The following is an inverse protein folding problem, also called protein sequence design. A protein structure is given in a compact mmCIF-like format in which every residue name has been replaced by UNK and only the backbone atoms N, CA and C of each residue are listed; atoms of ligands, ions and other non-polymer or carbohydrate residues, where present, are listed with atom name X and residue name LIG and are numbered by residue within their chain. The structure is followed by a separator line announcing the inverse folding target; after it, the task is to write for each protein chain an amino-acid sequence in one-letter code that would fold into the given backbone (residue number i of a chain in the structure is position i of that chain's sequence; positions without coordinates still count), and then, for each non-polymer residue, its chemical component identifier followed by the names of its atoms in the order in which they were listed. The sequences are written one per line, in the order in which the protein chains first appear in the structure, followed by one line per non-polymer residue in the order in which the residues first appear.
data_IF_343266315869
#
_entry.id   IF_343266315869
#
_cell.length_a   1.000
_cell.length_b   1.000
_cell.length_c   1.000
_cell.angle_alpha   90.00
_cell.angle_beta   90.00
_cell.angle_gamma   90.00
#
_symmetry.space_group_name_H-M   'P 1'
#
loop_
_entity.id
_entity.type
_entity.pdbx_description
1 polymer ?
#
# COMPACT_ATOMS: atom_id res chain seq x y z
N UNK A 1 -22.54 12.26 13.13
CA UNK A 1 -21.14 12.56 14.10
C UNK A 1 -20.26 11.17 14.28
N UNK A 2 -21.26 9.93 14.85
CA UNK A 2 -20.33 9.21 15.19
C UNK A 2 -20.19 8.04 13.79
N UNK A 3 -20.64 7.95 12.91
CA UNK A 3 -20.59 7.09 11.01
C UNK A 3 -19.10 7.94 10.81
N UNK A 4 -18.91 9.42 10.77
CA UNK A 4 -17.90 9.92 10.46
C UNK A 4 -16.38 9.62 11.36
N UNK A 5 -16.78 9.69 12.39
CA UNK A 5 -15.46 9.24 13.33
C UNK A 5 -15.28 7.56 13.43
N UNK A 6 -15.77 6.73 12.87
CA UNK A 6 -16.11 5.27 12.84
C UNK A 6 -15.26 4.99 11.62
N UNK A 7 -15.44 5.89 10.60
CA UNK A 7 -14.62 5.99 9.33
C UNK A 7 -13.41 6.28 9.08
N UNK A 8 -13.53 7.31 10.21
CA UNK A 8 -11.86 7.95 9.91
C UNK A 8 -10.89 7.15 10.67
N UNK A 9 -11.41 6.20 11.76
CA UNK A 9 -10.38 5.61 12.20
C UNK A 9 -9.95 4.24 12.05
N UNK A 10 -11.14 3.74 10.91
CA UNK A 10 -11.03 2.82 10.29
C UNK A 10 -10.11 2.57 9.36
N UNK A 11 -10.13 3.91 8.37
CA UNK A 11 -9.23 4.00 7.26
C UNK A 11 -7.59 4.20 7.80
N UNK A 12 -7.43 4.88 9.16
CA UNK A 12 -6.06 5.39 9.97
C UNK A 12 -5.91 3.98 10.02
N UNK A 13 -6.43 2.93 11.01
CA UNK A 13 -5.96 1.72 11.50
C UNK A 13 -5.80 0.97 10.07
N UNK A 14 -6.49 0.91 8.98
CA UNK A 14 -6.26 -0.38 7.72
C UNK A 14 -5.06 0.46 6.83
N UNK A 15 -4.75 2.20 6.85
CA UNK A 15 -3.31 2.55 6.62
C UNK A 15 -1.95 2.04 7.22
N UNK A 16 -2.45 2.17 8.51
CA UNK A 16 -1.29 1.45 9.47
C UNK A 16 -1.31 0.27 9.31
N UNK A 17 -2.65 -0.53 9.05
CA UNK A 17 -1.79 -1.87 8.68
C UNK A 17 -1.04 -2.09 7.38
N UNK A 18 -1.50 -1.57 6.66
CA UNK A 18 -0.82 -1.41 4.85
C UNK A 18 0.45 -1.04 5.27
N UNK A 19 0.94 0.21 5.80
CA UNK A 19 2.15 0.33 6.07
C UNK A 19 2.84 -0.94 7.25
N UNK A 20 2.51 -1.17 7.93
CA UNK A 20 2.95 -2.14 8.84
C UNK A 20 3.17 -3.63 8.14
N UNK A 21 2.22 -3.88 7.02
CA UNK A 21 2.79 -5.09 6.26
C UNK A 21 3.65 -5.09 5.29
N UNK A 22 3.58 -3.42 4.34
CA UNK A 22 5.11 -3.12 3.83
C UNK A 22 5.98 -3.43 4.43
N UNK A 23 6.20 -2.45 5.79
CA UNK A 23 7.98 -2.95 6.47
C UNK A 23 7.70 -4.28 6.85
N UNK A 24 6.86 -5.01 6.94
CA UNK A 24 7.45 -6.37 7.20
C UNK A 24 7.74 -7.20 5.82
N UNK A 25 6.90 -6.88 4.49
CA UNK A 25 7.45 -7.43 3.30
C UNK A 25 8.73 -6.89 3.00
N UNK A 26 9.01 -5.23 3.42
CA UNK A 26 10.28 -5.25 3.00
C UNK A 26 11.64 -5.62 3.61
N UNK A 27 11.31 -6.44 5.17
CA UNK A 27 12.56 -6.39 6.01
C UNK A 27 12.42 -8.55 5.18
N UNK A 28 11.29 -8.96 4.98
CA UNK A 28 11.31 -10.30 4.69
C UNK A 28 12.14 -10.40 3.31
N UNK A 29 12.40 -9.35 2.39
CA UNK A 29 12.81 -9.37 0.76
C UNK A 29 14.82 -9.13 0.99
N UNK A 30 15.07 -10.23 1.52
CA UNK A 30 16.62 -10.18 1.52
C UNK A 30 17.44 -11.18 0.79
N UNK A 31 18.38 -11.02 0.57
CA UNK A 31 19.65 -12.22 0.09
C UNK A 31 18.87 -13.01 1.10
N UNK A 32 19.30 -14.63 0.06
CA UNK A 32 19.14 -15.73 1.22
C UNK A 32 18.07 -15.83 1.46
N UNK A 33 16.63 -15.73 0.73
CA UNK A 33 15.20 -15.86 1.11
C UNK A 33 15.09 -17.48 0.09
N UNK A 34 14.78 -18.49 1.10
CA UNK A 34 13.81 -19.66 1.00
C UNK A 34 13.65 -20.64 1.44
N UNK A 35 13.19 -21.43 1.53
CA UNK A 35 12.06 -22.61 2.01
C UNK A 35 10.54 -22.03 2.32
N UNK A 36 10.71 -22.14 4.11
CA UNK A 36 9.41 -22.19 4.48
C UNK A 36 9.06 -20.22 4.28
N UNK A 37 10.26 -19.87 3.97
CA UNK A 37 10.16 -18.12 4.20
C UNK A 37 9.23 -17.27 3.06
N UNK A 38 9.44 -18.42 1.78
CA UNK A 38 8.86 -17.80 0.65
C UNK A 38 7.26 -17.99 0.75
N UNK A 39 6.78 -18.63 1.47
CA UNK A 39 5.38 -18.92 1.47
C UNK A 39 4.94 -18.31 2.90
N UNK A 40 6.09 -17.47 3.81
CA UNK A 40 4.99 -16.70 4.89
C UNK A 40 5.66 -15.41 3.71
N UNK A 41 6.69 -15.19 3.31
CA UNK A 41 6.40 -13.67 2.30
C UNK A 41 5.49 -13.54 1.26
N UNK A 42 4.82 -15.01 0.48
CA UNK A 42 3.91 -14.98 -0.44
C UNK A 42 2.43 -14.80 0.56
N UNK A 43 2.11 -15.19 1.74
CA UNK A 43 1.10 -14.64 2.38
C UNK A 43 0.62 -13.17 2.92
N UNK A 44 2.15 -12.69 3.62
CA UNK A 44 2.49 -11.23 3.73
C UNK A 44 1.51 -10.11 2.51
N UNK A 45 2.57 -10.99 0.96
CA UNK A 45 1.77 -9.94 0.15
C UNK A 45 0.69 -9.95 -0.59
N UNK A 46 -0.15 -11.22 -0.34
CA UNK A 46 -1.48 -11.35 -0.34
C UNK A 46 -2.66 -10.49 0.70
N UNK A 47 -2.08 -10.97 2.00
CA UNK A 47 -2.62 -10.22 3.19
C UNK A 47 -2.22 -8.46 2.86
N UNK A 48 -0.86 -7.63 2.31
CA UNK A 48 -0.73 -6.34 1.82
C UNK A 48 -2.05 -5.84 0.82
N UNK A 49 -2.26 -6.90 -0.40
CA UNK A 49 -3.31 -6.98 -1.51
C UNK A 49 -4.41 -6.63 -1.19
N UNK A 50 -4.95 -7.62 0.08
CA UNK A 50 -6.31 -7.34 0.49
C UNK A 50 -6.36 -6.08 1.41
N UNK A 51 -5.47 -5.55 2.57
CA UNK A 51 -4.98 -4.43 3.32
C UNK A 51 -5.18 -3.18 2.15
N UNK A 52 -4.54 -3.26 1.17
CA UNK A 52 -4.71 -1.93 0.25
C UNK A 52 -5.87 -1.95 -0.76
N UNK A 53 -6.90 -3.06 -0.58
CA UNK A 53 -8.72 -2.66 -1.12
C UNK A 53 -9.02 -2.09 -0.16
N UNK A 54 -8.82 -2.76 1.16
CA UNK A 54 -9.39 -2.30 2.04
C UNK A 54 -9.37 -0.71 2.44
N UNK A 55 -8.41 -0.17 2.19
CA UNK A 55 -7.26 1.10 2.25
C UNK A 55 -8.43 1.95 0.75
N UNK A 56 -8.71 1.49 -0.11
CA UNK A 56 -9.36 2.19 -1.37
C UNK A 56 -10.81 2.07 -0.84
N UNK A 57 -11.52 0.99 -0.34
CA UNK A 57 -13.07 0.89 0.30
C UNK A 57 -13.40 1.56 1.16
N UNK A 58 -12.85 1.65 2.07
CA UNK A 58 -13.10 3.00 3.36
C UNK A 58 -12.68 4.35 2.93
N UNK A 59 -11.58 4.37 2.25
CA UNK A 59 -11.43 5.84 1.16
C UNK A 59 -12.64 6.03 0.61
N UNK A 60 -13.19 5.29 -0.31
CA UNK A 60 -14.28 5.66 -0.81
C UNK A 60 -15.72 6.09 0.13
N UNK A 61 -15.53 5.38 0.88
CA UNK A 61 -16.83 5.63 2.14
C UNK A 61 -16.82 6.65 2.68
N UNK A 62 -15.40 7.59 3.02
CA UNK A 62 -15.04 8.51 3.64
C UNK A 62 -15.52 9.81 2.74
N UNK A 63 -15.14 9.61 1.45
CA UNK A 63 -15.23 10.55 0.29
C UNK A 63 -16.68 10.65 0.53
N UNK A 64 -17.72 9.45 0.52
CA UNK A 64 -19.29 9.85 0.14
C UNK A 64 -19.98 9.76 1.36
N UNK A 65 -19.46 9.09 2.61
CA UNK A 65 -20.33 9.79 4.10
C UNK A 65 -19.31 10.55 5.25
N UNK A 66 -18.24 11.23 4.76
CA UNK A 66 -17.49 11.59 5.12
C UNK A 66 -17.57 13.05 5.68
N UNK A 67 -17.52 13.63 7.05
CA UNK A 67 -17.88 15.38 6.99
C UNK A 67 -17.50 16.01 5.84
N UNK A 68 -16.78 16.29 5.03
CA UNK A 68 -16.55 17.54 4.18
C UNK A 68 -17.82 17.41 2.76
N UNK A 69 -18.82 16.73 2.81
CA UNK A 69 -18.92 16.03 1.56
C UNK A 69 -17.95 15.91 0.17
N UNK A 70 -18.60 15.24 -0.56
CA UNK A 70 -17.31 14.80 -1.85
C UNK A 70 -16.98 15.36 -2.70
N UNK A 71 -17.56 16.83 -2.95
CA UNK A 71 -17.20 18.23 -3.32
C UNK A 71 -15.72 18.33 -3.25
N UNK A 72 -15.36 18.84 -1.65
CA UNK A 72 -14.21 19.41 -1.25
C UNK A 72 -12.96 18.32 -1.80
N UNK A 73 -13.55 17.27 -1.71
CA UNK A 73 -12.28 15.82 -2.35
C UNK A 73 -11.92 15.96 -3.76
N UNK A 74 -13.16 16.36 -4.85
CA UNK A 74 -13.03 16.11 -6.23
C UNK A 74 -12.92 17.36 -6.55
N UNK A 75 -12.58 18.62 -5.99
CA UNK A 75 -12.01 19.75 -6.19
C UNK A 75 -10.93 19.86 -5.79
N UNK A 76 -10.17 18.90 -4.73
CA UNK A 76 -9.12 19.24 -4.15
C UNK A 76 -7.98 18.36 -4.82
N UNK A 77 -6.94 19.19 -5.50
CA UNK A 77 -5.43 18.91 -6.24
C UNK A 77 -4.85 17.90 -5.14
N UNK A 78 -4.77 18.22 -4.39
CA UNK A 78 -3.97 17.18 -3.31
C UNK A 78 -4.76 16.00 -2.99
N UNK A 79 -6.03 15.90 -2.90
CA UNK A 79 -6.33 14.76 -2.93
C UNK A 79 -6.47 13.99 -4.51
N UNK A 80 -6.38 14.09 -5.43
CA UNK A 80 -5.96 13.97 -7.09
C UNK A 80 -4.71 13.09 -6.69
N UNK A 81 -3.62 14.49 -6.26
CA UNK A 81 -2.17 13.97 -6.02
C UNK A 81 -2.04 12.25 -5.16
N UNK A 82 -2.64 12.59 -3.69
CA UNK A 82 -2.58 11.52 -3.09
C UNK A 82 -3.32 10.01 -3.83
N UNK A 83 -4.75 10.17 -4.90
CA UNK A 83 -4.64 9.38 -5.35
C UNK A 83 -4.30 8.75 -6.21
N UNK A 84 -3.32 9.39 -6.93
CA UNK A 84 -2.27 9.45 -8.23
C UNK A 84 -1.17 7.96 -6.91
N UNK A 85 -0.68 8.90 -6.10
CA UNK A 85 0.44 8.51 -5.10
C UNK A 85 -0.21 6.65 -5.06
N UNK A 86 -1.47 6.95 -4.73
CA UNK A 86 -2.04 5.37 -4.24
C UNK A 86 -2.11 4.23 -5.56
N UNK A 87 -2.45 4.53 -6.56
CA UNK A 87 -2.74 4.25 -7.46
C UNK A 87 -1.26 3.73 -8.23
N UNK A 88 -0.05 4.61 -8.03
CA UNK A 88 1.22 3.99 -8.66
C UNK A 88 2.16 3.37 -7.97
N UNK A 89 1.90 3.65 -6.60
CA UNK A 89 1.87 2.51 -5.35
C UNK A 89 1.24 0.81 -5.56
N UNK A 90 -0.18 0.66 -5.67
CA UNK A 90 -0.16 -0.66 -6.37
C UNK A 90 0.14 -0.44 -7.97
N UNK A 91 0.59 -0.18 -8.84
CA UNK A 91 1.10 -0.54 -9.58
C UNK A 91 2.88 -1.24 -9.49
N UNK A 92 3.35 -0.41 -8.49
CA UNK A 92 4.64 -0.75 -8.21
C UNK A 92 4.61 -2.12 -7.59
N UNK A 93 3.95 -2.56 -6.75
CA UNK A 93 3.39 -3.77 -6.01
C UNK A 93 3.48 -5.27 -7.44
N UNK A 94 2.77 -4.58 -8.58
CA UNK A 94 2.47 -6.08 -9.59
C UNK A 94 3.78 -6.96 -9.49
N UNK A 95 4.97 -6.07 -10.07
CA UNK A 95 6.02 -7.33 -10.22
C UNK A 95 6.88 -7.83 -8.93
N UNK A 96 6.93 -7.33 -8.14
CA UNK A 96 7.27 -8.14 -6.83
C UNK A 96 6.40 -8.89 -6.34
N UNK A 97 5.09 -8.84 -6.58
CA UNK A 97 3.78 -9.71 -6.22
C UNK A 97 4.35 -10.80 -7.15
N UNK A 98 4.19 -10.85 -8.67
CA UNK A 98 4.23 -11.80 -9.46
C UNK A 98 5.54 -12.49 -9.11
N UNK A 99 6.50 -12.16 -8.85
CA UNK A 99 7.87 -13.11 -8.18
C UNK A 99 7.73 -13.67 -7.19
N UNK A 100 7.35 -12.96 -6.14
CA UNK A 100 7.12 -13.95 -5.36
C UNK A 100 6.30 -15.26 -5.20
N UNK A 101 4.77 -14.86 -6.08
CA UNK A 101 3.81 -15.97 -6.50
C UNK A 101 4.75 -16.98 -7.20
N UNK A 102 5.41 -16.67 -8.07
CA UNK A 102 6.18 -17.62 -8.85
C UNK A 102 7.25 -18.18 -8.23
N UNK A 103 8.17 -17.47 -7.17
CA UNK A 103 8.64 -18.32 -6.38
C UNK A 103 8.09 -19.05 -5.43
N UNK A 104 7.44 -18.83 -4.73
CA UNK A 104 5.56 -20.08 -3.87
C UNK A 104 5.88 -20.91 -4.63
N UNK A 105 5.46 -21.08 -6.01
CA UNK A 105 4.91 -21.73 -7.05
C UNK A 105 6.29 -22.90 -7.25
N UNK A 106 7.36 -22.37 -6.80
CA UNK A 106 8.52 -23.37 -7.58
C UNK A 106 9.20 -24.36 -6.26
N UNK A 107 8.12 -24.09 -5.13
CA UNK A 107 8.34 -24.83 -3.64
C UNK A 107 9.52 -24.49 -3.13
N UNK A 108 9.81 -25.54 -1.95
CA UNK A 108 10.40 -25.25 -0.66
C UNK A 108 11.87 -25.23 -0.64
N UNK A 109 12.32 -26.25 -1.66
CA UNK A 109 13.84 -26.35 -2.45
C UNK A 109 13.99 -25.36 -2.76
N UNK A 110 13.40 -24.39 -3.53
CA UNK A 110 13.92 -23.47 -5.06
C UNK A 110 14.87 -21.90 -4.03
N UNK A 111 16.05 -21.92 -4.71
CA UNK A 111 16.55 -21.01 -4.09
C UNK A 111 16.41 -19.79 -4.78
N UNK A 112 15.97 -18.70 -4.18
CA UNK A 112 15.87 -17.43 -4.83
C UNK A 112 16.85 -16.66 -5.75
N UNK A 113 17.18 -16.26 -6.90
CA UNK A 113 18.58 -16.14 -7.69
C UNK A 113 18.66 -14.77 -6.69
N UNK A 114 19.48 -14.34 -6.67
CA UNK A 114 19.82 -13.02 -5.79
C UNK A 114 19.49 -11.85 -6.56
N UNK A 115 19.72 -11.61 -7.81
CA UNK A 115 18.93 -10.89 -8.96
C UNK A 115 18.27 -10.66 -9.02
N UNK A 116 16.93 -11.70 -8.45
CA UNK A 116 15.66 -11.61 -8.78
C UNK A 116 15.17 -10.85 -7.89
N UNK A 117 15.82 -11.16 -6.43
CA UNK A 117 15.74 -10.78 -5.36
C UNK A 117 16.10 -9.00 -5.38
N UNK A 118 17.37 -8.55 -5.88
CA UNK A 118 17.36 -7.58 -6.18
C UNK A 118 17.21 -6.48 -6.89
N UNK A 119 16.20 -7.33 -8.28
CA UNK A 119 15.36 -6.70 -8.65
C UNK A 119 14.33 -6.00 -8.58
N UNK A 120 13.16 -6.88 -7.31
CA UNK A 120 12.11 -7.28 -6.78
C UNK A 120 12.36 -5.68 -5.71
N UNK A 121 13.63 -5.64 -5.10
CA UNK A 121 13.83 -4.89 -3.50
C UNK A 121 13.72 -3.25 -4.67
N UNK A 122 14.44 -3.02 -6.18
CA UNK A 122 14.19 -2.09 -6.30
C UNK A 122 12.83 -1.35 -6.43
N UNK A 123 11.55 -2.12 -6.64
CA UNK A 123 10.24 -2.04 -6.65
C UNK A 123 9.61 -1.31 -5.61
N UNK A 124 10.42 -2.08 -4.44
CA UNK A 124 9.72 -1.98 -2.44
C UNK A 124 10.57 -0.46 -2.77
N UNK A 125 11.89 0.10 -2.45
CA UNK A 125 12.56 0.88 -2.43
C UNK A 125 11.59 1.96 -3.45
N UNK A 126 11.10 2.16 -4.69
CA UNK A 126 10.62 2.89 -5.53
C UNK A 126 8.86 3.00 -4.62
N UNK A 127 8.76 2.33 -3.76
CA UNK A 127 7.20 2.16 -3.12
C UNK A 127 7.27 2.65 -2.22
N UNK A 128 8.63 2.41 -1.29
CA UNK A 128 8.53 3.38 -0.07
C UNK A 128 8.90 5.26 -0.46
N UNK A 129 9.19 5.20 -1.48
CA UNK A 129 9.09 7.03 -1.50
C UNK A 129 7.99 7.16 -1.75
N UNK A 130 7.26 6.35 -2.81
CA UNK A 130 5.88 7.05 -2.95
C UNK A 130 4.89 6.85 -1.75
N UNK A 131 5.07 5.77 -0.46
CA UNK A 131 4.23 5.54 0.63
C UNK A 131 4.82 6.69 1.50
N UNK A 132 5.72 7.65 0.75
CA UNK A 132 5.75 8.89 1.70
C UNK A 132 5.13 9.94 1.61
N UNK A 133 4.46 10.02 -0.10
CA UNK A 133 3.95 11.01 -0.73
C UNK A 133 2.56 11.38 -0.04
N UNK A 134 1.73 9.67 0.21
CA UNK A 134 0.38 9.41 0.71
C UNK A 134 -0.02 10.71 1.97
N UNK A 135 0.53 10.30 2.92
CA UNK A 135 0.42 11.09 4.24
C UNK A 135 1.06 12.59 3.98
N UNK A 136 1.89 12.91 3.44
CA UNK A 136 1.79 14.02 2.64
C UNK A 136 1.11 14.88 2.25
N UNK A 137 0.65 14.15 1.33
CA UNK A 137 -0.85 14.91 0.50
C UNK A 137 -2.00 15.00 1.49
N UNK A 138 -2.25 14.04 2.26
CA UNK A 138 -3.62 14.06 3.24
C UNK A 138 -3.12 14.78 4.11
N UNK A 139 -1.75 15.02 4.64
CA UNK A 139 -1.61 16.59 5.49
C UNK A 139 -2.07 17.35 4.78
N UNK A 140 -1.52 17.82 3.86
CA UNK A 140 -1.55 19.36 2.96
C UNK A 140 -3.22 19.52 2.63
N UNK A 141 -3.79 18.47 2.42
CA UNK A 141 -5.31 18.57 2.39
C UNK A 141 -6.02 18.97 3.19
N UNK A 142 -6.03 17.75 4.26
CA UNK A 142 -6.16 18.55 5.61
C UNK A 142 -6.16 19.73 6.13
N UNK A 143 -5.09 20.67 5.43
CA UNK A 143 -4.61 21.73 5.97
C UNK A 143 -5.18 23.27 4.80
N UNK A 144 -6.19 22.35 4.08
CA UNK A 144 -6.74 23.72 2.70
C UNK A 144 -5.97 23.71 1.96
N UNK A 145 -4.98 22.93 2.02
CA UNK A 145 -4.00 23.02 0.42
C UNK A 145 -4.53 22.25 -0.80
N UNK A 146 -4.59 23.10 -1.71
CA UNK A 146 -4.98 22.09 -3.51
C UNK A 146 -6.22 22.59 -3.85
N UNK A 147 -7.15 23.37 -2.47
CA UNK A 147 -8.56 23.74 -2.74
C UNK A 147 -8.60 24.62 -4.25
N UNK A 148 -9.13 24.49 -5.20
CA UNK A 148 -9.94 25.63 -6.21
C UNK A 148 -11.08 26.60 -5.53
#
# INVERSE_FOLDING_TARGET
MDIDLILASAHHLVVFALVGLFAAEFAMLRPGLSGARIGQLAKLDAAYGGVATLVIVVGVLRVIFGAMGWEYYVGNYAFWAKMAAFLIMGLLTVPPTLAIRRWAKAGQDHAVPADEIAASRRFIHLQAGVLLLIPIFAAAMARGYGVS
#
